data_IF_510793023870
#
_entry.id   IF_510793023870
#
_cell.length_a   1.000
_cell.length_b   1.000
_cell.length_c   1.000
_cell.angle_alpha   90.00
_cell.angle_beta   90.00
_cell.angle_gamma   90.00
#
_symmetry.space_group_name_H-M   'P 1'
#
loop_
_entity.id
_entity.type
_entity.pdbx_description
1 polymer ?
#
# COMPACT_ATOMS: atom_id res chain seq x y z
N UNK A 1 -10.89 -31.63 28.47
CA UNK A 1 -11.26 -30.32 27.75
C UNK A 1 -10.51 -29.95 26.22
N UNK A 2 -10.59 -29.92 24.81
CA UNK A 2 -10.07 -29.35 23.82
C UNK A 2 -10.26 -28.05 23.81
N UNK A 3 -9.23 -27.00 23.89
CA UNK A 3 -8.96 -26.31 23.85
C UNK A 3 -8.93 -25.62 22.52
N UNK A 4 -10.16 -25.21 22.18
CA UNK A 4 -10.07 -24.20 20.71
C UNK A 4 -9.49 -23.36 20.96
N UNK A 5 -8.05 -23.83 20.20
CA UNK A 5 -7.92 -22.80 19.42
C UNK A 5 -8.17 -22.16 17.93
N UNK A 6 -8.78 -20.55 18.49
CA UNK A 6 -9.04 -19.74 17.94
C UNK A 6 -8.44 -19.44 16.89
N UNK A 7 -8.74 -20.26 15.80
CA UNK A 7 -7.89 -19.90 14.16
C UNK A 7 -8.25 -18.38 13.67
N UNK A 8 -7.12 -17.38 13.98
CA UNK A 8 -6.87 -16.17 13.72
C UNK A 8 -7.20 -15.96 12.06
N UNK A 9 -8.58 -14.49 11.65
CA UNK A 9 -8.62 -14.49 10.40
C UNK A 9 -7.97 -12.97 10.38
N UNK A 10 -7.95 -12.96 9.13
CA UNK A 10 -7.83 -11.82 8.30
C UNK A 10 -9.52 -11.23 7.28
N UNK A 11 -9.09 -9.58 7.62
CA UNK A 11 -10.44 -8.91 7.06
C UNK A 11 -9.48 -8.42 5.65
N UNK A 12 -10.15 -8.96 4.74
CA UNK A 12 -9.71 -8.11 3.27
C UNK A 12 -10.47 -6.92 2.95
N UNK A 13 -10.11 -6.45 2.16
CA UNK A 13 -10.36 -5.07 1.43
C UNK A 13 -11.69 -5.34 1.16
N UNK A 14 -11.99 -6.49 0.05
CA UNK A 14 -13.99 -6.37 0.07
C UNK A 14 -14.67 -6.97 1.19
N UNK A 15 -13.91 -6.71 2.44
CA UNK A 15 -14.97 -6.79 4.23
C UNK A 15 -14.73 -8.43 4.25
N UNK A 16 -14.51 -9.48 3.45
CA UNK A 16 -14.73 -11.53 3.49
C UNK A 16 -13.46 -11.23 4.81
N UNK A 17 -13.93 -12.40 5.32
CA UNK A 17 -12.94 -12.64 6.40
C UNK A 17 -12.65 -14.24 6.01
N UNK A 18 -11.27 -14.31 6.22
CA UNK A 18 -10.44 -15.27 5.64
C UNK A 18 -9.39 -16.13 6.92
N UNK A 19 -8.93 -17.28 6.60
CA UNK A 19 -8.29 -17.59 7.48
C UNK A 19 -7.01 -17.10 7.66
N UNK A 20 -6.11 -16.95 8.66
CA UNK A 20 -4.82 -16.05 8.12
C UNK A 20 -3.79 -17.45 7.51
N UNK A 21 -3.06 -16.94 7.03
CA UNK A 21 -2.01 -17.88 5.95
C UNK A 21 -0.39 -17.16 5.98
N UNK A 22 0.27 -17.66 6.82
CA UNK A 22 1.68 -16.99 6.93
C UNK A 22 2.79 -17.44 6.08
N UNK A 23 2.18 -18.55 4.81
CA UNK A 23 2.97 -18.63 3.67
C UNK A 23 2.23 -17.33 2.46
N UNK A 24 0.73 -16.96 2.84
CA UNK A 24 0.55 -15.76 2.08
C UNK A 24 1.31 -14.63 2.51
N UNK A 25 1.45 -14.45 3.71
CA UNK A 25 2.17 -13.28 3.81
C UNK A 25 3.69 -13.16 3.28
N UNK A 26 4.49 -14.31 3.59
CA UNK A 26 5.72 -14.42 3.38
C UNK A 26 6.30 -14.99 1.52
N UNK A 27 4.90 -15.20 0.66
CA UNK A 27 4.64 -14.68 -0.85
C UNK A 27 4.67 -13.32 -1.16
N UNK A 28 3.68 -12.59 -0.11
CA UNK A 28 3.46 -11.16 -0.95
C UNK A 28 4.84 -10.57 -0.68
N UNK A 29 5.75 -10.50 0.50
CA UNK A 29 6.55 -9.95 0.68
C UNK A 29 7.68 -10.17 -0.35
N UNK A 30 8.11 -11.45 -0.38
CA UNK A 30 8.69 -12.10 -1.57
C UNK A 30 8.72 -11.53 -2.83
N UNK A 31 7.07 -11.47 -3.23
CA UNK A 31 6.86 -10.72 -4.73
C UNK A 31 7.19 -9.15 -4.77
N UNK A 32 7.18 -8.55 -3.88
CA UNK A 32 7.28 -7.54 -3.58
C UNK A 32 8.66 -7.40 -4.05
N UNK A 33 9.69 -7.60 -2.96
CA UNK A 33 11.29 -7.55 -2.73
C UNK A 33 11.55 -8.46 -4.08
N UNK A 34 11.29 -9.09 -5.34
CA UNK A 34 11.62 -9.42 -6.42
C UNK A 34 11.33 -8.76 -7.32
N UNK A 35 10.30 -8.01 -7.65
CA UNK A 35 9.77 -6.84 -8.12
C UNK A 35 11.02 -5.64 -8.02
N UNK A 36 11.29 -5.58 -7.11
CA UNK A 36 12.58 -4.47 -6.81
C UNK A 36 14.04 -5.12 -7.05
N UNK A 37 13.68 -6.45 -7.47
CA UNK A 37 15.52 -7.44 -7.09
C UNK A 37 16.59 -6.60 -6.10
N UNK A 38 15.48 -6.99 -4.76
CA UNK A 38 16.02 -7.22 -3.20
C UNK A 38 16.46 -8.12 -3.07
N UNK A 39 18.15 -8.28 -2.77
CA UNK A 39 18.53 -9.72 -2.66
C UNK A 39 19.41 -9.65 -0.90
N UNK A 40 19.42 -8.39 -0.26
CA UNK A 40 20.46 -8.42 0.92
C UNK A 40 19.02 -8.85 2.29
N UNK A 41 17.45 -9.76 2.31
CA UNK A 41 16.42 -9.68 3.10
C UNK A 41 16.70 -10.92 3.38
N UNK A 42 16.34 -11.27 4.64
CA UNK A 42 15.76 -12.42 5.18
C UNK A 42 14.47 -12.31 5.06
N UNK A 43 13.74 -12.62 4.07
CA UNK A 43 12.31 -12.61 3.92
C UNK A 43 11.88 -13.37 4.79
N UNK A 44 12.01 -14.73 5.79
CA UNK A 44 11.81 -15.65 6.63
C UNK A 44 11.82 -14.82 7.83
N UNK A 45 12.87 -14.54 8.29
CA UNK A 45 13.31 -13.83 9.44
C UNK A 45 12.21 -12.50 9.60
N UNK A 46 12.42 -11.99 8.59
CA UNK A 46 10.86 -10.62 8.77
C UNK A 46 9.58 -10.90 8.78
N UNK A 47 9.48 -11.92 8.09
CA UNK A 47 8.02 -12.79 8.14
C UNK A 47 7.54 -13.14 9.11
N UNK A 48 8.34 -13.77 10.30
CA UNK A 48 8.29 -13.96 11.51
C UNK A 48 8.11 -13.16 12.28
N UNK A 49 8.99 -12.03 12.26
CA UNK A 49 8.00 -10.11 13.43
C UNK A 49 7.28 -9.63 13.12
N UNK A 50 6.31 -10.20 11.92
CA UNK A 50 5.03 -9.59 11.04
C UNK A 50 4.23 -10.64 12.01
N UNK A 51 4.54 -11.48 12.14
CA UNK A 51 3.32 -12.39 12.78
C UNK A 51 3.40 -12.19 14.16
N UNK A 52 4.10 -12.02 14.97
CA UNK A 52 4.27 -12.11 16.08
C UNK A 52 3.30 -10.98 16.40
N UNK A 53 2.87 -9.64 15.22
CA UNK A 53 2.07 -8.79 16.00
C UNK A 53 0.71 -8.97 15.00
N UNK A 54 0.68 -9.72 14.69
CA UNK A 54 -1.04 -10.04 14.58
C UNK A 54 -2.32 -10.09 15.57
N UNK A 55 -3.07 -9.74 14.87
CA UNK A 55 -4.44 -10.15 15.90
C UNK A 55 -5.60 -10.76 15.31
N UNK A 56 -6.25 -11.53 16.06
CA UNK A 56 -7.32 -11.65 14.92
C UNK A 56 -8.49 -10.51 14.17
N UNK A 57 -9.14 -11.05 12.93
CA UNK A 57 -9.80 -10.18 12.23
C UNK A 57 -9.07 -8.77 11.70
N UNK A 58 -7.45 -8.75 11.94
CA UNK A 58 -6.44 -7.94 11.33
C UNK A 58 -7.06 -7.73 10.15
N UNK A 59 -7.09 -6.49 8.94
CA UNK A 59 -6.93 -6.00 7.77
C UNK A 59 -6.04 -5.95 7.08
N UNK A 60 -5.82 -6.82 5.55
CA UNK A 60 -4.75 -6.99 5.08
C UNK A 60 -3.85 -5.59 5.01
N UNK A 61 -4.76 -4.58 4.88
CA UNK A 61 -4.12 -3.31 4.58
C UNK A 61 -2.83 -2.67 5.99
N UNK A 62 -3.40 -3.07 7.07
CA UNK A 62 -2.69 -3.12 8.08
C UNK A 62 -1.49 -4.13 8.21
N UNK A 63 -1.64 -5.28 7.68
CA UNK A 63 -0.66 -6.04 7.68
C UNK A 63 0.44 -5.82 6.58
N UNK A 64 -0.05 -5.14 5.52
CA UNK A 64 1.52 -4.23 4.59
C UNK A 64 1.64 -3.37 5.54
N UNK A 65 0.54 -2.38 5.91
CA UNK A 65 1.39 -1.19 7.02
C UNK A 65 2.63 -2.16 7.94
N UNK A 66 2.40 -2.72 8.85
CA UNK A 66 3.28 -3.13 9.87
C UNK A 66 4.39 -4.27 9.19
N UNK A 67 4.31 -4.79 7.86
CA UNK A 67 5.57 -4.87 7.24
C UNK A 67 6.23 -4.28 7.15
N UNK A 68 5.52 -3.15 6.51
CA UNK A 68 6.82 -1.49 5.93
C UNK A 68 6.99 -0.81 7.09
N UNK A 69 6.66 -0.88 8.64
CA UNK A 69 7.20 -0.43 9.71
C UNK A 69 8.74 -1.16 9.86
N UNK A 70 8.23 -2.29 10.09
CA UNK A 70 8.97 -3.30 10.56
C UNK A 70 10.52 -3.59 9.64
N UNK A 71 10.00 -3.41 8.51
CA UNK A 71 11.07 -3.12 7.64
C UNK A 71 12.17 -1.61 7.78
N UNK A 72 11.26 -0.64 7.81
CA UNK A 72 11.65 0.81 7.90
C UNK A 72 12.56 0.57 9.32
N UNK A 73 12.04 -0.25 10.31
CA UNK A 73 12.98 0.16 11.93
C UNK A 73 14.39 -0.87 11.45
N UNK A 74 14.52 -1.84 10.27
CA UNK A 74 15.80 -2.18 9.80
C UNK A 74 16.30 -1.80 8.64
N UNK A 75 15.99 -0.39 8.51
CA UNK A 75 17.18 0.30 7.30
C UNK A 75 18.57 0.23 7.72
N UNK A 76 18.59 0.81 9.10
CA UNK A 76 19.98 0.74 9.94
C UNK A 76 21.09 -0.45 9.10
N UNK A 77 20.59 -1.68 9.49
CA UNK A 77 21.10 -2.92 8.93
C UNK A 77 21.52 -3.04 7.47
N UNK A 78 20.80 -2.64 6.58
CA UNK A 78 20.72 -2.48 4.70
C UNK A 78 19.70 -1.95 4.19
N UNK A 79 20.04 -1.04 3.05
CA UNK A 79 19.01 -0.43 2.68
C UNK A 79 18.43 -0.61 1.68
N UNK A 80 18.46 -2.29 1.74
CA UNK A 80 17.22 -2.79 0.86
C UNK A 80 15.85 -2.99 1.56
N UNK A 81 15.96 -2.83 2.72
CA UNK A 81 14.80 -2.72 3.91
C UNK A 81 13.92 -1.65 3.56
N UNK A 82 15.00 -0.41 2.95
CA UNK A 82 14.39 1.21 3.24
C UNK A 82 13.59 1.20 1.86
N UNK A 83 14.13 0.19 0.72
CA UNK A 83 13.20 0.16 -0.30
C UNK A 83 12.28 -0.57 -0.18
N UNK A 84 12.12 -2.04 0.40
CA UNK A 84 11.03 -3.29 0.91
C UNK A 84 10.25 -2.07 1.37
N UNK A 85 10.50 -1.28 2.41
CA UNK A 85 9.55 -1.04 3.20
C UNK A 85 8.48 0.33 1.75
N UNK A 86 8.78 1.15 0.98
CA UNK A 86 8.62 1.85 0.50
C UNK A 86 7.67 1.59 -0.52
N UNK A 87 8.42 0.15 -1.24
CA UNK A 87 7.78 -0.49 -2.43
C UNK A 87 6.13 -1.32 -1.75
N UNK A 88 5.85 -1.62 -0.24
CA UNK A 88 4.68 -2.30 -0.12
C UNK A 88 4.18 -1.11 0.55
N UNK A 89 4.60 0.21 1.20
CA UNK A 89 3.31 1.04 0.98
C UNK A 89 2.82 1.87 -0.03
N UNK A 90 3.77 1.49 -1.11
CA UNK A 90 3.26 2.55 -2.67
C UNK A 90 2.23 1.21 -2.93
N UNK A 91 2.69 0.36 -3.44
CA UNK A 91 1.87 -1.33 -3.70
C UNK A 91 0.20 -1.26 -2.75
N UNK A 92 0.61 -0.83 -1.41
CA UNK A 92 -0.45 -0.72 -0.40
C UNK A 92 -1.63 0.72 -1.11
N UNK A 93 -0.97 1.26 -1.46
CA UNK A 93 -1.84 2.43 -2.10
C UNK A 93 -2.04 2.32 -3.56
N UNK A 94 -1.80 1.87 -4.11
CA UNK A 94 -2.17 1.62 -5.68
C UNK A 94 -3.30 0.22 -5.35
N UNK A 95 -3.46 -0.72 -4.54
CA UNK A 95 -4.41 -1.39 -4.22
C UNK A 95 -5.50 -1.06 -3.49
N UNK A 96 -4.93 0.80 -3.15
CA UNK A 96 -6.51 1.09 -2.44
C UNK A 96 -7.39 2.40 -3.18
N UNK A 97 -6.38 2.71 -4.37
CA UNK A 97 -6.80 3.82 -5.04
C UNK A 97 -6.97 3.53 -6.43
N UNK A 98 -7.84 4.58 -7.25
CA UNK A 98 -7.99 4.17 -8.37
C UNK A 98 -6.66 4.31 -9.68
N UNK A 99 -6.15 3.81 -11.03
CA UNK A 99 -5.67 4.30 -11.59
C UNK A 99 -5.37 5.12 -12.43
N UNK A 100 -7.09 5.21 -12.89
CA UNK A 100 -7.52 6.32 -14.17
C UNK A 100 -7.17 7.17 -13.29
N UNK A 101 -6.39 8.79 -14.27
CA UNK A 101 -6.27 10.10 -13.28
C UNK A 101 -8.09 10.86 -13.37
N UNK A 102 -8.21 10.85 -14.78
CA UNK A 102 -9.46 11.36 -14.63
C UNK A 102 -11.02 10.82 -13.92
N UNK A 103 -10.88 9.77 -14.05
CA UNK A 103 -11.84 9.27 -12.52
C UNK A 103 -11.71 9.74 -11.50
N UNK A 104 -10.43 9.70 -10.79
CA UNK A 104 -9.94 10.31 -9.60
C UNK A 104 -10.81 11.78 -9.69
N UNK A 105 -10.21 13.22 -10.76
CA UNK A 105 -10.48 13.87 -10.56
C UNK A 105 -12.45 14.34 -10.28
N UNK A 106 -12.74 13.13 -11.30
CA UNK A 106 -14.35 13.39 -11.43
C UNK A 106 -14.84 13.16 -10.02
N UNK A 107 -14.58 12.00 -9.31
CA UNK A 107 -14.55 12.06 -7.83
C UNK A 107 -14.14 12.76 -7.00
N UNK A 108 -13.36 13.71 -6.78
CA UNK A 108 -13.12 14.87 -6.56
C UNK A 108 -13.75 15.98 -6.90
N UNK A 109 -14.27 16.09 -7.90
CA UNK A 109 -15.27 16.99 -8.36
C UNK A 109 -16.62 16.76 -7.65
N UNK A 110 -17.18 16.00 -7.76
CA UNK A 110 -18.55 15.17 -6.81
C UNK A 110 -18.66 15.36 -5.64
N UNK A 111 -17.38 15.52 -4.90
CA UNK A 111 -17.21 15.81 -4.00
C UNK A 111 -16.52 17.19 -2.89
N UNK A 112 -17.09 18.45 -4.24
CA UNK A 112 -16.95 19.57 -4.22
C UNK A 112 -15.31 20.10 -3.93
N UNK A 113 -14.39 19.07 -3.91
CA UNK A 113 -12.71 19.36 -3.68
C UNK A 113 -12.34 19.76 -4.86
N UNK A 114 -12.63 20.25 -5.85
CA UNK A 114 -12.13 20.64 -7.02
C UNK A 114 -13.14 21.06 -7.84
N UNK A 115 -12.65 21.81 -8.74
CA UNK A 115 -14.26 22.87 -9.66
C UNK A 115 -14.27 22.14 -11.21
N UNK A 116 -15.42 22.05 -11.38
CA UNK A 116 -15.40 21.65 -13.41
C UNK A 116 -14.84 21.71 -13.83
N UNK A 117 -14.16 23.32 -13.86
CA UNK A 117 -13.17 23.65 -15.24
C UNK A 117 -11.92 22.66 -14.96
N UNK A 118 -10.99 22.41 -14.14
CA UNK A 118 -10.43 21.20 -13.45
C UNK A 118 -10.79 20.22 -14.60
N UNK A 119 -11.69 19.48 -14.01
CA UNK A 119 -12.19 18.43 -14.88
C UNK A 119 -12.46 18.24 -16.37
N UNK A 120 -12.92 19.63 -16.82
CA UNK A 120 -12.85 19.65 -18.20
C UNK A 120 -11.67 20.11 -19.13
N UNK A 121 -10.88 20.49 -18.56
CA UNK A 121 -9.13 20.27 -18.47
C UNK A 121 -8.85 18.79 -18.94
N UNK A 122 -9.31 17.95 -17.78
CA UNK A 122 -8.18 16.65 -17.53
C UNK A 122 -8.83 15.77 -18.64
N UNK A 123 -10.39 16.10 -18.75
CA UNK A 123 -11.02 15.30 -19.81
C UNK A 123 -10.62 15.39 -21.31
N UNK A 124 -10.36 16.97 -21.85
CA UNK A 124 -9.83 17.01 -22.54
C UNK A 124 -8.68 16.34 -23.34
N UNK A 125 -7.56 16.74 -22.18
CA UNK A 125 -6.07 16.11 -22.54
C UNK A 125 -5.98 14.88 -21.66
N UNK A 126 -6.73 13.75 -21.73
CA UNK A 126 -6.80 12.61 -20.95
C UNK A 126 -6.07 11.48 -22.13
N UNK A 127 -5.67 11.92 -23.33
CA UNK A 127 -5.04 10.67 -23.56
C UNK A 127 -3.16 11.31 -23.54
N UNK A 128 -3.17 12.53 -23.52
CA UNK A 128 -1.70 12.73 -23.17
C UNK A 128 -1.18 13.00 -21.59
N UNK A 129 -2.38 12.98 -20.79
CA UNK A 129 -2.35 12.80 -19.11
C UNK A 129 -1.68 11.44 -19.27
N UNK A 130 -2.79 10.23 -19.44
CA UNK A 130 -2.34 9.32 -19.47
C UNK A 130 -1.01 8.50 -19.72
N UNK A 131 -0.81 8.61 -21.21
CA UNK A 131 0.90 8.47 -21.14
C UNK A 131 1.53 9.35 -20.47
N UNK A 132 1.67 10.73 -20.16
CA UNK A 132 3.07 11.18 -19.47
C UNK A 132 2.94 10.46 -18.06
N UNK A 133 1.49 9.65 -17.22
CA UNK A 133 2.07 9.22 -15.45
C UNK A 133 2.07 8.02 -15.77
N UNK A 134 3.85 8.08 -15.16
CA UNK A 134 4.26 6.24 -15.41
C UNK A 134 4.46 5.72 -13.72
N UNK A 135 3.46 5.15 -13.20
CA UNK A 135 3.24 4.89 -11.84
C UNK A 135 4.62 3.75 -11.28
N UNK A 136 4.98 3.51 -12.42
CA UNK A 136 6.49 2.73 -11.49
C UNK A 136 7.69 4.06 -10.95
N UNK A 137 7.27 4.98 -11.43
CA UNK A 137 8.63 6.45 -10.49
C UNK A 137 8.10 6.31 -9.34
N UNK A 138 6.75 5.82 -8.81
CA UNK A 138 6.45 6.14 -7.72
C UNK A 138 7.49 5.02 -6.81
N UNK A 139 8.07 4.25 -7.04
CA UNK A 139 8.81 3.48 -6.17
C UNK A 139 10.69 4.38 -6.05
N UNK A 140 10.42 5.55 -6.30
CA UNK A 140 11.77 6.98 -6.44
C UNK A 140 11.45 7.51 -4.71
N UNK A 141 10.17 7.40 -4.71
CA UNK A 141 9.97 7.69 -3.28
C UNK A 141 10.48 6.97 -1.79
N UNK A 142 11.07 7.52 -1.21
CA UNK A 142 11.26 6.74 0.09
C UNK A 142 10.03 6.56 0.89
N UNK A 143 10.47 5.82 1.84
CA UNK A 143 9.25 5.16 3.05
C UNK A 143 9.43 6.48 3.23
N UNK A 144 10.04 7.64 3.76
CA UNK A 144 9.32 8.34 4.76
C UNK A 144 8.98 9.52 4.38
N UNK A 145 9.37 9.74 2.74
CA UNK A 145 8.89 10.78 1.88
C UNK A 145 7.56 10.49 1.40
N UNK A 146 7.11 8.63 0.91
CA UNK A 146 5.60 8.02 0.76
C UNK A 146 4.59 8.76 2.43
N UNK A 147 5.50 8.02 3.37
CA UNK A 147 4.62 8.94 4.60
C UNK A 147 4.01 9.93 5.00
N UNK A 148 4.97 11.10 4.19
CA UNK A 148 4.78 12.66 4.38
C UNK A 148 3.66 13.01 3.35
N UNK A 149 4.32 12.73 2.29
CA UNK A 149 2.82 12.37 1.26
C UNK A 149 1.19 11.98 1.87
N UNK A 150 1.39 10.96 2.08
CA UNK A 150 0.31 9.95 2.78
C UNK A 150 -0.40 11.36 3.72
N UNK A 151 0.57 11.69 4.73
CA UNK A 151 -0.06 12.65 5.82
C UNK A 151 -0.41 13.77 5.51
N UNK A 152 0.33 14.43 4.63
CA UNK A 152 0.13 16.17 4.69
C UNK A 152 -0.81 16.42 3.44
N UNK A 153 -0.41 15.81 1.96
CA UNK A 153 -0.23 16.24 0.72
C UNK A 153 -1.56 14.74 -0.11
N UNK A 154 -1.87 13.68 0.09
CA UNK A 154 -2.94 13.60 -0.62
C UNK A 154 -3.72 13.72 -0.65
N UNK A 155 -4.56 13.61 -1.19
CA UNK A 155 -6.42 13.88 -1.61
C UNK A 155 -7.13 12.89 -0.61
N UNK A 156 -8.42 13.64 0.21
CA UNK A 156 -9.21 12.58 0.73
C UNK A 156 -10.18 12.87 0.52
N UNK A 157 -11.08 11.72 0.90
CA UNK A 157 -12.51 11.74 0.67
C UNK A 157 -12.74 11.09 1.73
N UNK A 158 -13.68 11.68 2.97
CA UNK A 158 -14.08 11.52 4.19
C UNK A 158 -12.66 10.26 5.20
N UNK A 159 -11.97 10.63 4.88
CA UNK A 159 -10.64 10.51 5.63
C UNK A 159 -10.14 9.41 5.38
N UNK A 160 -10.59 8.72 3.68
CA UNK A 160 -9.99 7.95 2.83
C UNK A 160 -9.05 8.64 1.26
N UNK A 161 -7.58 8.31 1.07
CA UNK A 161 -7.02 8.43 0.15
C UNK A 161 -7.44 8.19 -1.18
N UNK A 162 -7.53 8.87 -2.00
CA UNK A 162 -8.37 8.62 -3.43
C UNK A 162 -7.29 9.26 -4.46
N UNK A 163 -6.18 9.83 -4.12
CA UNK A 163 -4.82 9.87 -5.23
C UNK A 163 -3.88 9.38 -4.65
N UNK A 164 -3.23 8.74 -6.08
CA UNK A 164 -1.89 8.18 -5.99
C UNK A 164 -1.14 9.06 -6.70
#
# INVERSE_FOLDING_TARGET
MATFVDEMRVTKRNKSLEDISFDKILKRIKSVGKEQNLQNINYSALCLKIIDQLYDKIETTKIDELTAEQCASQITKHPDFGSLASAIVISNLHKNTKSNFLSVMRQLQSNNLITKSIVNIADKHKEIINQIIDYKRDNLIDYFGFKTLERAYLMRINKVIVER
#
